data_IF_498884905191
#
_entry.id   IF_498884905191
#
_cell.length_a   1.000
_cell.length_b   1.000
_cell.length_c   1.000
_cell.angle_alpha   90.00
_cell.angle_beta   90.00
_cell.angle_gamma   90.00
#
_symmetry.space_group_name_H-M   'P 1'
#
loop_
_entity.id
_entity.type
_entity.pdbx_description
1 polymer ?
#
# COMPACT_ATOMS: atom_id res chain seq x y z
N UNK A 1 -5.17 -8.39 1.36
CA UNK A 1 -5.31 -8.32 2.61
C UNK A 1 -5.99 -7.13 2.87
N UNK A 2 -7.42 -7.48 3.58
CA UNK A 2 -8.35 -6.33 3.46
C UNK A 2 -8.67 -5.94 5.10
N UNK A 3 -7.73 -4.39 4.87
CA UNK A 3 -7.59 -3.82 6.79
C UNK A 3 -9.23 -3.97 7.23
N UNK A 4 -9.18 -4.23 8.59
CA UNK A 4 -10.54 -4.22 9.33
C UNK A 4 -9.94 -3.62 10.89
N UNK A 5 -11.11 -2.62 11.20
CA UNK A 5 -10.60 -2.81 12.88
C UNK A 5 -11.69 -3.63 13.52
N UNK A 6 -12.45 -4.26 13.09
CA UNK A 6 -13.31 -4.70 13.52
C UNK A 6 -13.11 -5.84 14.47
N UNK A 7 -13.62 -6.47 15.84
CA UNK A 7 -13.60 -7.83 16.49
C UNK A 7 -14.19 -8.46 16.12
N UNK A 8 -13.34 -9.55 15.18
CA UNK A 8 -14.07 -10.89 14.62
C UNK A 8 -13.04 -11.57 14.70
N UNK A 9 -13.20 -12.88 14.66
CA UNK A 9 -12.55 -14.19 14.94
C UNK A 9 -11.89 -14.35 13.41
N UNK A 10 -12.28 -14.01 12.23
CA UNK A 10 -11.52 -14.01 11.54
C UNK A 10 -10.02 -13.36 11.35
N UNK A 11 -9.95 -12.15 11.92
CA UNK A 11 -8.76 -11.47 11.87
C UNK A 11 -7.60 -11.97 11.84
N UNK A 12 -7.00 -11.81 11.12
CA UNK A 12 -5.14 -12.57 10.89
C UNK A 12 -4.36 -11.43 11.00
N UNK A 13 -3.15 -11.69 11.70
CA UNK A 13 -2.58 -11.12 11.95
C UNK A 13 -1.16 -11.65 10.79
N UNK A 14 -0.31 -10.66 9.96
CA UNK A 14 0.23 -11.12 8.92
C UNK A 14 1.59 -9.72 9.23
N UNK A 15 2.48 -10.19 9.85
CA UNK A 15 3.95 -9.79 10.29
C UNK A 15 4.45 -8.26 8.77
N UNK A 16 4.41 -9.23 7.83
CA UNK A 16 5.24 -8.76 6.69
C UNK A 16 4.75 -8.43 5.21
N UNK A 17 3.33 -7.99 5.51
CA UNK A 17 1.98 -7.60 5.14
C UNK A 17 1.96 -5.78 5.30
N UNK A 18 2.04 -4.55 4.57
CA UNK A 18 1.85 -3.45 4.65
C UNK A 18 0.52 -3.27 5.56
N UNK A 19 -0.40 -3.69 4.98
CA UNK A 19 -1.57 -4.23 6.58
C UNK A 19 -1.49 -5.45 7.03
N UNK A 20 -0.83 -5.16 7.99
CA UNK A 20 -0.60 -6.48 9.15
C UNK A 20 -1.92 -7.06 9.50
N UNK A 21 -3.19 -6.31 9.99
CA UNK A 21 -4.16 -7.01 10.44
C UNK A 21 -5.25 -6.81 9.72
N UNK A 22 -5.56 -7.97 9.27
CA UNK A 22 -6.97 -7.61 8.68
C UNK A 22 -8.16 -8.95 8.03
N UNK A 23 -8.47 -9.06 6.92
CA UNK A 23 -9.25 -10.35 6.65
C UNK A 23 -8.74 -10.93 5.45
N UNK A 24 -7.83 -12.03 5.71
CA UNK A 24 -7.06 -12.91 4.75
C UNK A 24 -8.36 -13.20 3.63
N UNK A 25 -7.75 -13.22 1.98
CA UNK A 25 -8.55 -13.79 0.92
C UNK A 25 -7.44 -14.36 0.16
N UNK A 26 -7.91 -15.56 -0.08
CA UNK A 26 -7.26 -16.36 -1.36
C UNK A 26 -7.74 -16.04 -2.35
N UNK A 27 -6.71 -15.62 -3.39
CA UNK A 27 -7.14 -15.03 -4.81
C UNK A 27 -6.56 -15.37 -5.91
N UNK A 28 -6.99 -15.79 -6.63
CA UNK A 28 -7.17 -16.34 -7.87
C UNK A 28 -6.95 -15.35 -9.42
N UNK A 29 -5.59 -14.74 -9.47
CA UNK A 29 -5.47 -13.87 -10.74
C UNK A 29 -5.07 -13.75 -12.00
N UNK A 30 -5.60 -13.10 -12.54
CA UNK A 30 -4.48 -12.91 -14.46
C UNK A 30 -3.27 -12.95 -13.92
N UNK A 31 -2.26 -13.26 -14.42
CA UNK A 31 -1.20 -11.86 -14.78
C UNK A 31 -1.90 -10.70 -15.20
N UNK A 32 -2.82 -10.37 -15.71
CA UNK A 32 -2.92 -8.86 -16.35
C UNK A 32 -3.47 -7.89 -14.88
N UNK A 33 -3.33 -8.91 -13.54
CA UNK A 33 -4.35 -8.25 -12.56
C UNK A 33 -5.91 -8.92 -12.96
N UNK A 34 -6.55 -9.28 -13.78
CA UNK A 34 -7.92 -9.26 -13.16
C UNK A 34 -8.06 -10.80 -12.29
N UNK A 35 -9.16 -10.00 -11.54
CA UNK A 35 -9.51 -11.44 -10.15
C UNK A 35 -10.60 -12.21 -10.84
N UNK A 36 -10.07 -13.46 -10.96
CA UNK A 36 -10.98 -14.53 -11.57
C UNK A 36 -11.69 -15.02 -10.36
N UNK A 37 -11.34 -15.83 -9.31
CA UNK A 37 -12.17 -16.22 -8.26
C UNK A 37 -11.44 -15.60 -6.30
N UNK A 38 -12.10 -16.12 -5.57
CA UNK A 38 -11.27 -15.82 -4.23
C UNK A 38 -12.24 -16.57 -3.49
N UNK A 39 -11.45 -16.63 -1.92
CA UNK A 39 -12.17 -17.41 -1.17
C UNK A 39 -11.43 -16.79 0.07
N UNK A 40 -12.77 -16.61 1.24
CA UNK A 40 -11.98 -15.87 2.34
C UNK A 40 -11.30 -17.03 3.17
N UNK A 41 -10.64 -16.82 3.90
CA UNK A 41 -10.20 -17.54 5.05
C UNK A 41 -11.08 -17.47 6.12
N UNK A 42 -11.32 -18.61 6.52
CA UNK A 42 -12.15 -18.34 7.84
C UNK A 42 -10.88 -19.01 9.05
N UNK A 43 -10.14 -19.68 9.14
CA UNK A 43 -8.85 -20.12 9.82
C UNK A 43 -9.40 -21.61 9.84
N UNK A 44 -10.18 -22.14 8.86
CA UNK A 44 -10.29 -23.55 8.33
C UNK A 44 -10.69 -23.84 7.04
N UNK A 45 -10.33 -25.11 6.48
CA UNK A 45 -10.60 -25.06 5.25
C UNK A 45 -12.33 -25.40 4.71
N UNK A 46 -12.76 -24.79 4.31
CA UNK A 46 -13.88 -25.28 4.05
C UNK A 46 -14.21 -26.77 3.06
N UNK A 47 -12.84 -26.77 2.02
CA UNK A 47 -13.15 -28.43 1.45
C UNK A 47 -11.34 -29.24 2.72
N UNK A 48 -12.20 -30.07 3.22
CA UNK A 48 -11.12 -30.71 4.07
C UNK A 48 -10.65 -32.27 3.08
N UNK A 49 -9.67 -32.29 2.05
CA UNK A 49 -9.19 -33.23 1.12
C UNK A 49 -8.30 -34.13 2.05
N UNK A 50 -7.82 -34.10 3.77
CA UNK A 50 -6.91 -34.18 4.09
C UNK A 50 -5.33 -33.82 3.98
N UNK A 51 -5.25 -33.05 2.63
CA UNK A 51 -4.21 -32.98 1.96
C UNK A 51 -2.99 -31.32 2.41
N UNK A 52 -4.11 -30.71 3.43
CA UNK A 52 -4.27 -29.84 4.43
C UNK A 52 -4.98 -28.10 3.52
N UNK A 53 -3.81 -27.32 4.47
CA UNK A 53 -4.65 -25.81 4.07
C UNK A 53 -4.48 -25.27 2.36
N UNK A 54 -3.37 -25.05 2.30
CA UNK A 54 -2.62 -24.98 1.13
C UNK A 54 -3.03 -25.41 -0.17
N UNK A 55 -2.96 -27.21 0.03
CA UNK A 55 -3.56 -27.64 -1.53
C UNK A 55 -5.14 -27.51 -1.20
N UNK A 56 -5.98 -27.08 -0.73
CA UNK A 56 -7.55 -27.00 -0.15
C UNK A 56 -7.45 -25.48 -0.98
N UNK A 57 -6.79 -24.64 -0.37
CA UNK A 57 -6.96 -23.43 -1.01
C UNK A 57 -7.12 -22.84 -2.37
N UNK A 58 -6.05 -23.68 -3.27
CA UNK A 58 -5.85 -23.68 -4.74
C UNK A 58 -6.96 -24.59 -5.06
N UNK A 59 -6.95 -25.51 -5.07
CA UNK A 59 -8.36 -26.32 -5.44
C UNK A 59 -9.25 -25.56 -5.26
N UNK A 60 -10.27 -24.95 -4.46
CA UNK A 60 -11.23 -24.47 -4.41
C UNK A 60 -11.48 -23.02 -5.33
N UNK A 61 -10.18 -22.81 -5.94
CA UNK A 61 -10.58 -21.74 -6.97
C UNK A 61 -9.82 -22.13 -8.43
N UNK A 62 -9.02 -23.46 -8.69
CA UNK A 62 -9.00 -24.07 -9.23
C UNK A 62 -9.41 -24.81 -9.80
N UNK A 63 -10.58 -24.48 -10.49
CA UNK A 63 -11.97 -25.14 -10.74
C UNK A 63 -12.06 -25.74 -11.83
N UNK A 64 -11.87 -27.36 -12.22
CA UNK A 64 -11.41 -27.13 -14.15
C UNK A 64 -12.55 -27.35 -14.83
N UNK A 65 -14.11 -27.35 -14.19
CA UNK A 65 -15.31 -27.43 -14.97
C UNK A 65 -15.85 -26.26 -15.10
N UNK A 66 -14.96 -24.93 -15.17
CA UNK A 66 -15.25 -23.55 -15.36
C UNK A 66 -13.81 -23.27 -16.46
N UNK A 67 -12.81 -23.24 -15.78
CA UNK A 67 -11.25 -22.89 -15.83
C UNK A 67 -10.86 -24.30 -17.86
N UNK A 68 -11.30 -25.32 -17.66
CA UNK A 68 -11.17 -26.50 -18.52
C UNK A 68 -9.58 -26.68 -17.89
N UNK A 69 -8.67 -26.86 -19.26
CA UNK A 69 -7.72 -27.18 -19.31
C UNK A 69 -6.51 -26.15 -20.08
N UNK A 70 -5.19 -26.35 -20.04
CA UNK A 70 -4.18 -25.72 -20.32
C UNK A 70 -3.55 -24.34 -19.71
N UNK A 71 -4.18 -24.04 -18.56
CA UNK A 71 -3.37 -22.85 -17.93
C UNK A 71 -2.16 -23.44 -17.26
N UNK A 72 -1.15 -22.13 -16.97
CA UNK A 72 -0.37 -22.05 -16.17
C UNK A 72 -0.40 -21.58 -15.09
N UNK A 73 -0.02 -22.28 -13.81
CA UNK A 73 -0.52 -21.64 -12.42
C UNK A 73 1.15 -21.61 -12.03
N UNK A 74 0.57 -20.06 -11.55
CA UNK A 74 1.97 -19.90 -10.69
C UNK A 74 1.81 -19.68 -9.47
N UNK A 75 2.03 -19.97 -8.39
CA UNK A 75 1.98 -19.45 -6.90
C UNK A 75 3.30 -19.53 -5.92
N UNK A 76 3.00 -18.77 -5.21
CA UNK A 76 3.78 -19.16 -4.08
C UNK A 76 4.07 -19.81 -3.09
N UNK A 77 5.41 -19.95 -2.45
CA UNK A 77 6.02 -21.09 -1.92
C UNK A 77 4.93 -21.62 -0.45
N UNK A 78 4.40 -20.81 -0.12
CA UNK A 78 3.13 -21.24 0.70
C UNK A 78 2.02 -22.44 0.00
N UNK A 79 1.74 -22.31 -1.07
CA UNK A 79 1.16 -23.17 -1.89
C UNK A 79 1.42 -24.32 -2.62
N UNK A 80 2.90 -23.84 -2.95
CA UNK A 80 3.56 -24.88 -3.62
C UNK A 80 4.51 -26.24 -3.04
N UNK A 81 3.33 -27.63 -3.61
CA UNK A 81 3.76 -29.05 -2.78
C UNK A 81 4.43 -29.84 -3.89
N UNK A 82 4.75 -30.94 -4.10
CA UNK A 82 4.61 -32.24 -5.09
C UNK A 82 3.44 -32.34 -5.11
N UNK A 83 2.94 -32.69 -3.98
CA UNK A 83 1.23 -33.24 -4.15
C UNK A 83 0.53 -32.86 -5.07
N UNK A 84 0.79 -30.81 -4.73
CA UNK A 84 -0.42 -30.37 -5.51
C UNK A 84 -0.39 -30.20 -7.00
N UNK A 85 1.33 -29.89 -7.08
CA UNK A 85 1.90 -29.84 -8.21
C UNK A 85 1.22 -31.26 -9.24
N UNK A 86 1.46 -32.19 -8.67
CA UNK A 86 1.10 -33.94 -9.73
C UNK A 86 0.26 -33.82 -10.04
N UNK A 87 -0.71 -33.16 -8.89
CA UNK A 87 -2.57 -33.21 -8.86
C UNK A 87 -3.09 -32.47 -10.25
N UNK A 88 -2.75 -31.30 -9.55
CA UNK A 88 -2.35 -30.28 -11.12
C UNK A 88 -2.57 -30.32 -12.41
N UNK A 89 -1.27 -31.41 -12.48
CA UNK A 89 -0.79 -31.86 -14.00
C UNK A 89 -1.53 -32.75 -14.34
N UNK A 90 -2.24 -33.62 -13.91
CA UNK A 90 -2.61 -34.78 -13.90
C UNK A 90 -4.50 -34.25 -14.15
N UNK A 91 -5.10 -33.04 -13.99
CA UNK A 91 -5.80 -32.56 -14.01
C UNK A 91 -5.63 -31.57 -15.59
N UNK A 92 -4.80 -32.02 -16.12
CA UNK A 92 -4.02 -30.84 -17.35
C UNK A 92 -3.91 -29.63 -17.17
N UNK A 93 -3.37 -29.41 -16.01
CA UNK A 93 -2.81 -27.63 -15.24
C UNK A 93 -1.80 -27.96 -15.30
N UNK A 94 -0.31 -27.11 -16.16
CA UNK A 94 0.74 -26.64 -15.75
C UNK A 94 0.94 -25.90 -14.33
N UNK A 95 2.12 -26.31 -13.79
CA UNK A 95 2.17 -25.42 -12.70
C UNK A 95 3.49 -25.20 -12.34
N UNK A 96 3.57 -24.05 -11.59
CA UNK A 96 5.20 -22.79 -11.12
C UNK A 96 5.18 -22.79 -10.21
N UNK A 97 6.38 -22.63 -8.94
CA UNK A 97 5.99 -22.08 -7.87
C UNK A 97 7.34 -22.21 -7.49
N UNK A 98 8.07 -21.15 -6.11
CA UNK A 98 8.79 -21.64 -5.80
C UNK A 98 8.65 -22.53 -4.44
N UNK A 99 9.40 -23.31 -3.87
CA UNK A 99 8.90 -24.42 -3.13
C UNK A 99 9.98 -24.03 -1.87
N UNK A 100 9.70 -24.48 -0.73
CA UNK A 100 10.30 -24.77 0.41
C UNK A 100 11.35 -25.86 0.40
N UNK A 101 12.26 -26.29 1.17
CA UNK A 101 13.18 -27.17 0.98
C UNK A 101 12.78 -28.53 1.78
N UNK A 102 11.56 -27.53 3.18
CA UNK A 102 11.05 -28.49 4.29
C UNK A 102 9.66 -28.89 3.90
N UNK A 103 9.17 -28.93 2.34
CA UNK A 103 7.87 -29.60 2.42
C UNK A 103 8.23 -31.01 1.91
N UNK A 104 7.12 -31.64 2.34
CA UNK A 104 7.25 -33.36 1.58
C UNK A 104 6.94 -33.40 0.65
N UNK A 105 7.96 -34.31 0.30
CA UNK A 105 7.81 -35.19 -0.86
C UNK A 105 9.09 -34.14 -1.80
N UNK A 106 10.00 -33.34 -1.84
CA UNK A 106 10.80 -32.81 -1.90
C UNK A 106 12.20 -33.25 -2.00
N UNK A 107 13.01 -33.74 -2.91
CA UNK A 107 13.97 -34.81 -2.63
C UNK A 107 15.28 -34.04 -2.32
N UNK A 108 15.50 -34.83 -1.33
CA UNK A 108 16.75 -34.84 -0.16
C UNK A 108 17.95 -35.22 -1.13
N UNK A 109 19.21 -34.62 -1.65
CA UNK A 109 20.25 -35.05 -1.68
C UNK A 109 21.52 -34.62 -0.67
N UNK A 110 22.36 -35.13 -0.77
CA UNK A 110 23.74 -34.90 -0.36
C UNK A 110 25.08 -34.38 -1.70
N UNK A 111 24.89 -35.06 -2.28
CA UNK A 111 25.35 -35.23 -3.87
C UNK A 111 25.25 -33.77 -4.68
N UNK A 112 26.17 -33.04 -5.07
CA UNK A 112 26.10 -32.24 -5.72
C UNK A 112 25.36 -30.77 -5.56
N UNK A 113 24.93 -30.76 -4.02
CA UNK A 113 24.36 -29.26 -3.64
C UNK A 113 25.18 -28.13 -3.65
N UNK A 114 24.36 -27.27 -3.73
CA UNK A 114 24.65 -25.67 -3.98
C UNK A 114 24.68 -25.65 -2.51
N UNK A 115 26.02 -24.71 -2.49
CA UNK A 115 26.28 -24.47 -1.04
C UNK A 115 26.39 -22.43 -1.11
N UNK A 116 26.70 -21.76 -0.32
CA UNK A 116 26.97 -20.42 -0.33
C UNK A 116 28.06 -20.14 -1.38
N UNK A 117 29.12 -21.32 -1.03
CA UNK A 117 30.65 -21.19 -1.81
C UNK A 117 30.21 -21.37 -3.81
N UNK A 118 29.28 -21.86 -4.07
CA UNK A 118 28.83 -21.86 -5.20
C UNK A 118 28.76 -20.95 -6.36
N UNK A 119 29.62 -20.96 -7.75
CA UNK A 119 29.65 -19.89 -8.38
C UNK A 119 27.85 -19.31 -8.68
N UNK A 120 27.95 -17.78 -8.50
CA UNK A 120 26.19 -17.47 -8.97
C UNK A 120 26.30 -18.06 -10.57
N UNK A 121 24.93 -18.32 -10.87
CA UNK A 121 24.46 -18.68 -11.76
C UNK A 121 24.21 -20.38 -11.75
N UNK A 122 24.88 -20.92 -11.48
CA UNK A 122 25.14 -22.76 -10.92
C UNK A 122 22.97 -23.19 -10.75
N UNK A 123 22.95 -24.20 -11.75
CA UNK A 123 21.98 -24.24 -11.75
C UNK A 123 22.29 -26.18 -11.33
N UNK A 124 21.25 -27.13 -10.75
CA UNK A 124 20.81 -28.08 -10.38
C UNK A 124 19.80 -28.27 -10.04
N UNK A 125 19.17 -30.07 -10.55
CA UNK A 125 17.83 -30.05 -11.16
C UNK A 125 17.35 -31.42 -10.26
N UNK A 126 16.56 -32.08 -10.09
CA UNK A 126 16.44 -33.26 -10.33
C UNK A 126 14.35 -33.09 -10.61
N UNK A 127 14.43 -34.43 -11.65
CA UNK A 127 13.14 -35.18 -12.36
C UNK A 127 12.80 -35.86 -11.40
N UNK A 128 11.39 -36.54 -11.12
CA UNK A 128 10.74 -37.79 -10.72
C UNK A 128 9.58 -37.12 -11.49
N UNK A 129 9.27 -38.22 -12.26
CA UNK A 129 8.11 -38.54 -12.89
C UNK A 129 8.15 -37.04 -14.27
N UNK A 130 6.66 -36.30 -13.87
CA UNK A 130 6.02 -34.69 -13.99
C UNK A 130 6.85 -34.20 -13.40
N UNK A 131 7.52 -34.02 -12.42
CA UNK A 131 7.58 -33.02 -11.81
C UNK A 131 8.96 -32.57 -11.85
N UNK A 132 9.88 -31.23 -11.87
CA UNK A 132 10.81 -30.78 -11.98
C UNK A 132 11.42 -29.92 -10.59
N UNK A 133 12.34 -30.62 -10.13
CA UNK A 133 12.76 -29.48 -9.07
C UNK A 133 14.42 -28.59 -9.54
N UNK A 134 14.09 -27.62 -9.41
CA UNK A 134 15.46 -27.12 -9.83
C UNK A 134 16.03 -26.03 -8.46
N UNK A 135 17.06 -25.95 -8.39
CA UNK A 135 18.03 -25.23 -7.26
C UNK A 135 18.98 -24.25 -8.71
N UNK A 136 18.58 -22.83 -7.95
CA UNK A 136 19.48 -21.76 -8.87
C UNK A 136 20.63 -21.32 -8.05
N UNK A 137 21.79 -20.97 -8.20
CA UNK A 137 22.10 -19.73 -7.22
C UNK A 137 22.47 -18.61 -7.76
N UNK A 138 21.68 -17.70 -7.32
CA UNK A 138 21.92 -15.97 -7.16
C UNK A 138 22.89 -15.38 -6.19
N UNK A 139 22.42 -14.24 -5.46
CA UNK A 139 22.61 -13.94 -4.29
C UNK A 139 22.53 -15.23 -3.06
N UNK A 140 21.38 -15.44 -3.08
CA UNK A 140 21.03 -16.61 -2.23
C UNK A 140 20.67 -18.19 -3.38
N UNK A 141 20.13 -19.51 -2.47
CA UNK A 141 19.51 -20.26 -3.25
C UNK A 141 18.47 -20.08 -3.29
N UNK A 142 17.58 -20.26 -4.91
CA UNK A 142 16.38 -20.03 -4.79
C UNK A 142 15.69 -21.74 -5.41
N UNK A 143 14.94 -21.88 -4.84
CA UNK A 143 14.42 -23.90 -4.91
C UNK A 143 12.91 -23.50 -5.49
N UNK A 144 12.79 -23.90 -7.00
CA UNK A 144 11.73 -23.88 -7.64
C UNK A 144 11.12 -25.36 -8.24
N UNK A 145 9.87 -25.43 -8.01
CA UNK A 145 9.16 -26.78 -8.79
C UNK A 145 8.49 -26.51 -9.60
N UNK A 146 8.37 -27.03 -10.54
CA UNK A 146 7.51 -26.95 -11.83
C UNK A 146 7.33 -28.25 -12.23
N UNK A 147 6.23 -28.59 -13.32
CA UNK A 147 5.50 -29.41 -14.05
C UNK A 147 5.37 -28.64 -15.73
N UNK A 148 5.88 -28.13 -15.81
CA UNK A 148 5.61 -27.10 -17.29
C UNK A 148 6.99 -26.72 -17.64
N UNK A 149 8.24 -26.24 -17.92
CA UNK A 149 9.57 -25.97 -17.89
C UNK A 149 10.70 -27.24 -17.95
N UNK A 150 11.57 -27.36 -19.11
CA UNK A 150 12.39 -28.29 -18.79
C UNK A 150 13.61 -27.62 -17.65
N UNK A 151 15.01 -28.33 -17.76
CA UNK A 151 15.74 -28.27 -16.96
C UNK A 151 16.36 -26.82 -16.87
N UNK A 152 16.89 -26.35 -18.02
CA UNK A 152 17.55 -25.30 -18.77
C UNK A 152 17.19 -24.96 -19.81
N UNK A 153 16.60 -23.90 -20.26
CA UNK A 153 16.62 -23.94 -22.14
C UNK A 153 17.93 -22.46 -22.94
N UNK A 154 19.20 -22.30 -21.89
CA UNK A 154 19.64 -21.75 -22.44
C UNK A 154 19.48 -20.02 -21.97
N UNK A 155 18.40 -19.77 -20.91
CA UNK A 155 18.46 -18.25 -20.87
C UNK A 155 18.99 -18.03 -19.76
N UNK A 156 19.57 -16.50 -20.42
CA UNK A 156 20.48 -16.07 -19.20
C UNK A 156 19.77 -14.85 -19.00
N UNK A 157 19.90 -14.15 -17.88
CA UNK A 157 19.31 -12.68 -16.78
C UNK A 157 20.93 -11.74 -16.61
N UNK A 158 20.67 -10.60 -16.88
CA UNK A 158 21.85 -9.52 -16.30
C UNK A 158 21.49 -9.39 -15.41
N UNK A 159 23.06 -9.37 -14.61
CA UNK A 159 22.83 -9.01 -12.71
C UNK A 159 24.45 -8.38 -12.83
N UNK A 160 24.06 -7.51 -11.66
CA UNK A 160 25.42 -6.42 -11.57
C UNK A 160 26.16 -7.13 -10.20
N UNK A 161 27.31 -7.28 -10.91
CA UNK A 161 28.67 -8.11 -10.32
C UNK A 161 29.31 -7.39 -9.26
N UNK A 162 30.05 -7.53 -7.94
CA UNK A 162 31.29 -6.40 -7.78
C UNK A 162 32.08 -7.09 -8.17
N UNK A 163 33.10 -6.01 -8.77
CA UNK A 163 34.68 -6.61 -9.36
C UNK A 163 35.93 -5.80 -8.53
N UNK A 164 37.08 -6.28 -8.92
CA UNK A 164 37.98 -5.46 -8.43
C UNK A 164 37.84 -3.86 -8.97
N UNK A 165 37.52 -3.90 -10.27
CA UNK A 165 37.20 -2.26 -10.83
C UNK A 165 36.31 -2.03 -10.78
N UNK A 166 34.87 -2.22 -9.93
CA UNK A 166 34.00 -1.61 -9.62
C UNK A 166 32.63 -2.68 -10.04
N UNK A 167 31.36 -2.05 -10.24
CA UNK A 167 30.81 -3.03 -10.50
C UNK A 167 30.38 -2.93 -12.04
N UNK A 168 30.50 -4.77 -12.38
CA UNK A 168 29.75 -4.97 -13.82
C UNK A 168 28.81 -5.35 -13.96
N UNK A 169 28.47 -5.53 -15.17
CA UNK A 169 27.06 -6.10 -15.64
C UNK A 169 27.76 -7.84 -16.42
N UNK A 170 26.90 -8.71 -15.91
CA UNK A 170 27.63 -10.09 -15.91
C UNK A 170 26.15 -10.58 -16.46
N UNK A 171 26.29 -11.88 -17.75
CA UNK A 171 25.58 -12.62 -17.96
C UNK A 171 24.89 -13.49 -17.70
N UNK A 172 23.87 -13.65 -16.37
CA UNK A 172 23.77 -15.27 -15.85
C UNK A 172 22.94 -16.03 -16.30
N UNK A 173 23.67 -17.56 -16.13
CA UNK A 173 22.70 -18.90 -16.40
C UNK A 173 21.48 -18.64 -15.67
N UNK A 174 20.15 -18.83 -15.72
CA UNK A 174 18.71 -18.77 -15.40
C UNK A 174 18.09 -19.86 -15.63
N UNK A 175 17.49 -20.53 -14.75
CA UNK A 175 16.38 -21.53 -15.37
C UNK A 175 15.12 -21.03 -16.00
N UNK A 176 14.34 -21.40 -16.59
CA UNK A 176 13.75 -20.90 -17.37
C UNK A 176 12.49 -21.08 -16.29
N UNK A 177 12.29 -21.91 -15.69
CA UNK A 177 10.90 -22.18 -14.44
C UNK A 177 11.52 -20.70 -13.74
N UNK A 178 12.25 -20.03 -13.47
CA UNK A 178 12.72 -19.35 -12.44
C UNK A 178 12.40 -17.69 -13.26
N UNK A 179 12.93 -17.66 -14.53
CA UNK A 179 12.71 -16.24 -15.56
C UNK A 179 10.89 -16.30 -15.54
N UNK A 180 10.10 -17.62 -15.81
CA UNK A 180 8.75 -17.49 -16.17
C UNK A 180 7.92 -17.27 -14.71
N UNK A 181 8.53 -17.87 -13.77
CA UNK A 181 8.14 -17.13 -12.55
C UNK A 181 8.02 -15.95 -12.02
N UNK A 182 9.02 -15.22 -12.29
CA UNK A 182 9.52 -13.79 -12.29
C UNK A 182 8.37 -12.60 -13.08
N UNK A 183 8.15 -13.56 -14.18
CA UNK A 183 7.46 -12.75 -15.23
C UNK A 183 6.15 -13.01 -14.68
N UNK A 184 5.29 -13.92 -14.06
CA UNK A 184 3.95 -14.09 -14.02
C UNK A 184 3.54 -14.08 -12.82
N UNK A 185 4.26 -14.68 -11.41
CA UNK A 185 3.76 -14.53 -10.24
C UNK A 185 3.07 -12.71 -9.64
N UNK A 186 3.31 -12.12 -10.40
CA UNK A 186 2.72 -10.48 -9.91
C UNK A 186 1.08 -10.34 -10.18
N UNK A 187 0.38 -11.13 -10.83
CA UNK A 187 -0.68 -10.56 -11.39
C UNK A 187 -1.61 -10.68 -10.03
N UNK A 188 -1.88 -11.13 -8.63
CA UNK A 188 -2.55 -10.60 -7.71
C UNK A 188 -1.54 -9.24 -6.96
N UNK A 189 -0.37 -9.12 -6.79
CA UNK A 189 0.37 -8.08 -6.32
C UNK A 189 -0.36 -6.61 -7.48
N UNK A 190 -0.51 -7.24 -8.38
CA UNK A 190 -1.02 -6.12 -9.53
C UNK A 190 -2.57 -5.66 -9.31
N UNK A 191 -3.58 -7.09 -8.97
CA UNK A 191 -4.96 -6.53 -8.71
C UNK A 191 -4.55 -5.98 -7.41
N UNK A 192 -4.11 -5.90 -6.18
CA UNK A 192 -4.10 -4.95 -5.16
C UNK A 192 -3.49 -3.86 -5.25
N UNK A 193 -2.43 -3.56 -5.78
CA UNK A 193 -2.03 -2.33 -6.49
C UNK A 193 -2.93 -1.72 -6.77
N UNK A 194 -3.85 -1.85 -8.09
CA UNK A 194 -4.80 -1.53 -8.59
C UNK A 194 -6.01 -0.91 -7.95
N UNK A 195 -6.43 -1.82 -6.92
CA UNK A 195 -7.51 -1.36 -6.33
C UNK A 195 -7.01 -0.44 -5.09
N UNK A 196 -5.70 -0.47 -4.41
CA UNK A 196 -4.66 0.33 -3.67
C UNK A 196 -5.13 1.81 -4.01
N UNK A 197 -4.96 2.13 -5.43
CA UNK A 197 -4.62 2.93 -5.69
C UNK A 197 -5.67 4.18 -5.57
N UNK A 198 -7.27 3.58 -6.10
CA UNK A 198 -8.70 3.82 -6.52
C UNK A 198 -9.39 3.18 -4.91
N UNK A 199 -9.36 3.02 -4.10
CA UNK A 199 -10.05 2.28 -2.91
C UNK A 199 -11.26 2.92 -2.60
N UNK A 200 -12.20 2.54 -2.55
CA UNK A 200 -13.44 2.86 -2.02
C UNK A 200 -13.85 2.43 -0.30
N UNK A 201 -12.83 2.24 0.60
CA UNK A 201 -12.52 1.81 1.35
C UNK A 201 -12.60 3.27 2.88
N UNK A 202 -13.72 2.49 3.27
CA UNK A 202 -14.14 3.60 4.67
C UNK A 202 -14.33 2.64 5.87
N UNK A 203 -13.44 3.52 7.00
CA UNK A 203 -13.78 3.02 8.18
C UNK A 203 -14.97 2.67 8.60
N UNK A 204 -15.02 1.06 8.88
CA UNK A 204 -16.20 0.44 9.58
C UNK A 204 -15.92 -0.10 10.73
N UNK A 205 -16.96 -0.49 11.79
CA UNK A 205 -16.76 -1.40 12.73
C UNK A 205 -17.60 -2.52 12.27
N UNK A 206 -18.37 -2.80 10.95
CA UNK A 206 -19.12 -4.14 10.55
C UNK A 206 -18.03 -4.20 9.61
N UNK A 207 -17.73 -5.64 9.58
CA UNK A 207 -16.57 -5.97 9.13
C UNK A 207 -17.47 -7.02 7.38
N UNK A 208 -18.39 -6.96 7.11
CA UNK A 208 -19.03 -7.21 6.70
C UNK A 208 -19.31 -6.40 5.29
N UNK A 209 -19.02 -4.98 5.83
CA UNK A 209 -19.39 -3.76 4.83
C UNK A 209 -17.87 -3.33 4.35
N UNK A 210 -16.68 -4.06 5.13
CA UNK A 210 -15.31 -4.02 4.66
C UNK A 210 -15.19 -4.75 3.39
N UNK A 211 -15.54 -6.05 3.78
CA UNK A 211 -15.77 -6.52 2.96
C UNK A 211 -16.74 -6.21 1.65
N UNK A 212 -17.56 -6.01 1.50
CA UNK A 212 -18.54 -5.34 0.67
C UNK A 212 -17.45 -4.44 -0.78
N UNK A 213 -17.40 -3.34 0.14
CA UNK A 213 -16.89 -2.52 -0.56
C UNK A 213 -15.32 -2.97 -1.01
N UNK A 214 -14.43 -3.65 -0.99
CA UNK A 214 -13.67 -4.42 -1.18
C UNK A 214 -14.15 -5.11 -2.66
N UNK A 215 -15.11 -5.91 -2.62
CA UNK A 215 -15.42 -6.84 -3.31
C UNK A 215 -15.81 -5.31 -4.52
N UNK A 216 -16.55 -4.41 -4.29
CA UNK A 216 -17.19 -3.13 -5.23
C UNK A 216 -15.30 -3.22 -6.42
N UNK A 217 -14.43 -2.73 -5.13
CA UNK A 217 -13.16 -2.00 -5.66
C UNK A 217 -12.67 -3.17 -6.92
N UNK A 218 -12.88 -4.55 -6.35
CA UNK A 218 -12.62 -5.67 -7.28
C UNK A 218 -13.06 -5.50 -9.03
N UNK A 219 -14.67 -5.50 -8.55
CA UNK A 219 -15.55 -5.40 -9.91
C UNK A 219 -15.07 -3.92 -10.70
N UNK A 220 -14.96 -2.55 -9.93
CA UNK A 220 -14.06 -1.83 -10.67
C UNK A 220 -12.92 -2.07 -11.32
N UNK A 221 -12.27 -2.66 -10.99
CA UNK A 221 -10.75 -3.05 -10.93
C UNK A 221 -10.69 -3.88 -12.38
N UNK A 222 -11.77 -4.75 -12.30
CA UNK A 222 -12.02 -6.18 -13.02
C UNK A 222 -12.84 -5.10 -14.64
N UNK A 223 -13.52 -4.39 -13.89
CA UNK A 223 -14.16 -3.60 -15.35
C UNK A 223 -13.15 -2.53 -16.16
N UNK A 224 -12.64 -2.04 -15.11
CA UNK A 224 -11.59 -1.32 -16.00
C UNK A 224 -10.66 -2.22 -16.92
N UNK A 225 -9.99 -3.26 -16.39
CA UNK A 225 -8.98 -4.34 -17.26
C UNK A 225 -9.68 -4.69 -18.38
N UNK A 226 -11.16 -4.92 -18.30
CA UNK A 226 -11.68 -5.47 -19.75
C UNK A 226 -12.13 -4.08 -20.37
N UNK A 227 -12.46 -2.93 -20.18
CA UNK A 227 -12.26 -1.63 -21.13
C UNK A 227 -10.89 -1.63 -21.77
N UNK A 228 -10.07 -1.62 -20.61
CA UNK A 228 -8.35 -1.53 -21.41
C UNK A 228 -8.32 -2.72 -23.15
N UNK A 229 -8.82 -4.10 -22.45
CA UNK A 229 -8.70 -5.28 -23.19
C UNK A 229 -9.57 -4.50 -24.61
N UNK A 230 -10.64 -3.98 -24.67
CA UNK A 230 -11.80 -3.69 -25.48
C UNK A 230 -11.24 -2.59 -26.37
N UNK A 231 -10.78 -1.53 -25.68
CA UNK A 231 -10.17 -0.72 -26.44
C UNK A 231 -8.75 -1.21 -27.04
N UNK A 232 -8.26 -2.02 -26.95
CA UNK A 232 -6.89 -2.19 -27.29
C UNK A 232 -7.34 -3.42 -28.55
N UNK A 233 -8.31 -3.81 -28.54
CA UNK A 233 -9.28 -5.30 -29.98
C UNK A 233 -9.77 -3.87 -31.05
N UNK A 234 -10.26 -2.44 -30.20
CA UNK A 234 -10.81 -1.56 -31.64
C UNK A 234 -9.63 -0.63 -31.29
N UNK A 235 -8.25 -0.78 -31.07
CA UNK A 235 -7.43 0.19 -31.64
C UNK A 235 -7.34 1.66 -31.10
N UNK A 236 -7.91 1.71 -29.91
CA UNK A 236 -8.66 3.22 -29.65
C UNK A 236 -7.21 3.30 -28.34
N UNK A 237 -7.30 4.16 -27.88
CA UNK A 237 -6.48 4.87 -26.38
C UNK A 237 -7.05 4.82 -25.03
N UNK A 238 -7.25 3.33 -24.20
CA UNK A 238 -7.86 3.06 -23.26
C UNK A 238 -7.98 4.89 -22.62
N UNK A 239 -8.61 4.96 -21.52
CA UNK A 239 -9.19 5.66 -20.46
C UNK A 239 -7.82 5.21 -19.38
N UNK A 240 -7.60 6.59 -18.53
CA UNK A 240 -6.70 6.54 -17.51
C UNK A 240 -7.60 5.69 -16.41
N UNK A 241 -7.11 5.24 -15.87
CA UNK A 241 -7.94 4.58 -14.46
C UNK A 241 -8.82 5.32 -13.88
N UNK A 242 -8.13 6.63 -13.31
CA UNK A 242 -9.00 7.60 -12.67
C UNK A 242 -10.30 8.28 -13.35
N UNK A 243 -9.91 8.30 -15.50
CA UNK A 243 -10.45 9.13 -15.56
C UNK A 243 -11.74 8.10 -15.81
N UNK A 244 -11.66 6.73 -15.85
CA UNK A 244 -12.45 5.71 -15.78
C UNK A 244 -13.38 5.18 -14.86
N UNK A 245 -13.02 5.15 -13.36
CA UNK A 245 -13.80 5.37 -12.39
C UNK A 245 -14.70 6.71 -12.52
N UNK A 246 -14.05 7.50 -12.73
CA UNK A 246 -15.03 9.07 -12.48
C UNK A 246 -16.30 9.21 -13.83
N UNK A 247 -15.72 8.59 -14.75
CA UNK A 247 -17.05 7.88 -15.76
C UNK A 247 -17.74 7.16 -15.44
N UNK A 248 -17.18 6.02 -14.65
CA UNK A 248 -18.32 5.23 -14.17
C UNK A 248 -19.12 5.61 -13.14
N UNK A 249 -18.81 6.66 -12.11
CA UNK A 249 -19.46 7.13 -10.87
C UNK A 249 -20.45 7.92 -11.13
N UNK A 250 -20.07 8.65 -12.63
CA UNK A 250 -20.70 9.98 -13.30
C UNK A 250 -22.15 8.98 -13.36
N UNK A 251 -21.99 7.78 -14.61
CA UNK A 251 -23.09 6.69 -14.73
C UNK A 251 -23.93 6.55 -14.28
N UNK A 252 -23.60 5.73 -12.94
CA UNK A 252 -23.79 5.47 -11.91
C UNK A 252 -24.75 5.52 -11.01
N UNK A 253 -24.55 7.52 -10.75
CA UNK A 253 -25.02 8.29 -10.13
C UNK A 253 -26.50 9.24 -11.47
N UNK A 254 -26.51 9.06 -12.21
CA UNK A 254 -27.05 9.86 -13.21
C UNK A 254 -26.51 10.85 -13.16
N UNK A 255 -25.25 11.21 -13.10
CA UNK A 255 -24.56 12.46 -12.99
C UNK A 255 -23.80 13.17 -14.35
N UNK A 256 -24.11 14.21 -15.21
CA UNK A 256 -23.18 14.71 -16.15
C UNK A 256 -21.72 14.87 -15.80
N UNK A 257 -20.30 14.56 -16.21
CA UNK A 257 -19.40 15.09 -15.68
C UNK A 257 -19.19 16.24 -16.77
N UNK A 258 -19.57 16.52 -17.29
CA UNK A 258 -19.88 18.48 -18.02
C UNK A 258 -19.47 19.25 -16.69
N UNK A 259 -18.39 19.73 -16.90
CA UNK A 259 -17.63 20.86 -15.93
C UNK A 259 -19.00 21.89 -15.75
N UNK A 260 -19.46 21.87 -14.64
CA UNK A 260 -20.63 22.96 -14.66
C UNK A 260 -19.72 24.22 -14.55
N UNK A 261 -19.63 25.52 -15.55
CA UNK A 261 -19.48 26.16 -15.24
C UNK A 261 -20.43 27.13 -14.09
N UNK A 262 -20.30 26.63 -12.88
CA UNK A 262 -20.32 27.57 -11.83
C UNK A 262 -19.29 28.05 -12.01
N UNK A 263 -19.78 29.83 -12.47
CA UNK A 263 -18.69 30.68 -11.45
C UNK A 263 -19.04 30.46 -10.22
N UNK A 264 -17.62 30.35 -9.87
CA UNK A 264 -17.11 30.44 -8.29
C UNK A 264 -17.27 31.97 -8.29
N UNK A 265 -18.49 32.69 -8.12
CA UNK A 265 -18.10 34.10 -7.82
C UNK A 265 -17.89 34.24 -6.24
N UNK A 266 -17.07 33.27 -5.68
CA UNK A 266 -16.92 33.31 -4.01
C UNK A 266 -15.63 33.20 -3.94
N UNK A 267 -14.77 32.63 -5.03
CA UNK A 267 -12.99 32.87 -4.99
C UNK A 267 -13.24 34.33 -4.05
N UNK A 268 -12.26 33.92 -3.06
CA UNK A 268 -11.96 35.36 -1.94
C UNK A 268 -10.95 35.78 -2.99
N UNK A 269 -10.88 37.25 -3.63
CA UNK A 269 -9.70 37.56 -4.17
C UNK A 269 -8.95 38.61 -2.88
N UNK A 270 -7.64 38.43 -3.59
CA UNK A 270 -6.87 39.37 -2.21
C UNK A 270 -7.21 40.77 -2.76
N UNK A 271 -7.29 41.42 -1.96
CA UNK A 271 -7.61 43.17 -1.82
C UNK A 271 -5.98 43.37 -1.95
N UNK A 272 -5.38 43.94 -3.36
CA UNK A 272 -4.49 44.91 -3.50
C UNK A 272 -5.04 46.15 -2.62
N UNK A 273 -3.49 46.76 -1.59
CA UNK A 273 -3.32 48.26 -1.24
C UNK A 273 -3.60 48.35 0.08
N UNK A 274 -3.72 47.29 0.90
CA UNK A 274 -4.00 47.70 2.40
C UNK A 274 -3.11 47.64 3.03
N UNK A 275 -2.68 49.14 4.08
CA UNK A 275 -1.45 49.11 4.44
C UNK A 275 -1.82 48.95 6.14
N UNK A 276 -0.93 48.67 6.84
CA UNK A 276 -0.53 48.40 8.00
C UNK A 276 -1.77 47.38 8.99
N UNK A 277 -1.85 47.71 9.88
CA UNK A 277 -2.99 46.72 10.87
C UNK A 277 -4.45 46.29 10.10
N UNK A 278 -4.60 46.90 9.36
CA UNK A 278 -5.95 46.90 8.67
C UNK A 278 -6.62 46.09 7.17
N UNK A 279 -5.10 45.35 7.30
CA UNK A 279 -5.07 44.22 5.99
C UNK A 279 -5.55 43.00 6.88
N UNK A 280 -6.19 42.79 7.65
CA UNK A 280 -7.33 41.67 8.39
C UNK A 280 -8.36 41.86 8.24
N UNK A 281 -8.98 43.60 8.18
CA UNK A 281 -10.19 43.62 7.87
C UNK A 281 -10.88 44.78 6.92
N UNK A 282 -10.08 45.41 6.13
CA UNK A 282 -10.46 45.68 4.95
C UNK A 282 -11.18 44.80 3.70
N UNK A 283 -12.21 45.33 3.81
CA UNK A 283 -13.15 44.70 2.60
C UNK A 283 -14.14 43.08 2.79
N UNK A 284 -13.87 42.94 4.56
CA UNK A 284 -15.05 42.55 5.23
C UNK A 284 -16.64 42.64 4.77
N UNK A 285 -17.54 42.18 4.29
CA UNK A 285 -18.94 42.33 4.23
C UNK A 285 -18.99 41.47 5.42
N UNK A 286 -20.42 42.53 6.28
CA UNK A 286 -20.80 41.76 6.91
C UNK A 286 -22.02 41.15 6.78
N UNK A 287 -22.49 39.46 7.68
CA UNK A 287 -23.61 39.33 7.07
C UNK A 287 -25.00 39.73 7.37
N UNK A 288 -25.61 40.05 6.01
CA UNK A 288 -26.89 40.72 6.38
C UNK A 288 -27.94 40.14 7.43
N UNK A 289 -28.05 38.67 7.68
CA UNK A 289 -29.06 38.45 8.73
C UNK A 289 -28.19 38.53 10.29
N UNK A 290 -27.44 38.49 10.40
CA UNK A 290 -26.62 38.72 12.03
C UNK A 290 -25.55 39.57 11.82
N UNK A 291 -25.43 40.51 11.14
CA UNK A 291 -24.73 41.39 11.50
C UNK A 291 -23.09 41.73 11.91
N UNK A 292 -22.28 40.34 12.02
CA UNK A 292 -21.13 39.63 12.53
C UNK A 292 -20.48 39.58 10.73
N UNK A 293 -18.88 40.37 10.88
CA UNK A 293 -18.24 39.70 9.90
C UNK A 293 -17.46 38.57 9.90
N UNK A 294 -17.83 37.58 9.27
CA UNK A 294 -16.99 36.36 9.13
C UNK A 294 -15.68 36.53 8.76
N UNK A 295 -14.65 35.70 9.87
CA UNK A 295 -13.32 36.20 9.78
C UNK A 295 -12.35 35.25 9.27
N UNK A 296 -12.45 35.61 7.65
CA UNK A 296 -11.41 34.54 7.17
C UNK A 296 -10.10 34.81 7.54
N UNK A 297 -9.19 34.30 8.32
CA UNK A 297 -7.72 34.50 7.70
C UNK A 297 -7.03 33.29 6.95
N UNK A 298 -6.75 33.71 5.91
CA UNK A 298 -5.72 32.72 5.36
C UNK A 298 -4.57 32.86 5.80
N UNK A 299 -3.61 32.08 6.58
CA UNK A 299 -2.16 32.21 6.53
C UNK A 299 -1.58 31.40 6.18
N UNK A 300 -1.17 31.29 4.47
CA UNK A 300 -0.17 30.83 3.93
C UNK A 300 1.01 30.64 4.49
N UNK A 301 1.72 29.74 4.89
CA UNK A 301 2.96 29.49 5.04
C UNK A 301 3.65 28.55 4.18
N UNK A 302 4.25 28.90 3.13
CA UNK A 302 4.99 28.49 2.43
C UNK A 302 6.04 28.05 2.46
N UNK A 303 6.33 26.61 2.62
CA UNK A 303 7.85 25.63 2.97
C UNK A 303 8.45 25.50 1.94
N UNK A 304 9.20 25.98 1.27
CA UNK A 304 10.00 26.04 0.14
C UNK A 304 11.51 25.52 0.59
N UNK A 305 11.20 23.91 0.48
CA UNK A 305 12.54 22.79 0.42
C UNK A 305 12.52 21.31 -0.11
N UNK A 306 12.27 21.34 -1.63
CA UNK A 306 12.04 20.56 -2.77
C UNK A 306 10.68 19.77 -2.87
N UNK A 307 10.06 20.71 -3.67
CA UNK A 307 8.71 19.88 -4.37
C UNK A 307 7.54 19.65 -3.66
N UNK A 308 7.35 19.64 -2.16
CA UNK A 308 5.87 20.24 -2.06
C UNK A 308 5.71 21.55 -1.09
N UNK A 309 4.56 21.72 -1.86
CA UNK A 309 3.42 22.83 -1.15
C UNK A 309 2.50 22.24 0.05
N UNK A 310 2.53 22.53 1.24
CA UNK A 310 1.74 22.17 2.22
C UNK A 310 1.27 23.84 2.41
N UNK A 311 -0.10 23.59 2.04
CA UNK A 311 -0.73 24.80 2.66
C UNK A 311 -1.45 24.19 4.07
N UNK A 312 -1.10 25.49 5.05
CA UNK A 312 -1.86 24.91 6.38
C UNK A 312 -3.07 25.86 6.60
N UNK A 313 -4.37 26.01 6.48
CA UNK A 313 -4.99 26.64 6.40
C UNK A 313 -5.72 26.21 7.56
N UNK A 314 -5.94 27.70 8.42
CA UNK A 314 -6.34 28.24 9.52
C UNK A 314 -7.44 28.58 9.23
N UNK A 315 -8.82 27.72 9.96
CA UNK A 315 -10.06 28.41 9.37
C UNK A 315 -10.44 28.74 11.25
N UNK A 316 -10.46 29.75 11.94
CA UNK A 316 -11.15 30.30 12.79
C UNK A 316 -12.89 30.53 12.80
N UNK A 317 -13.50 29.71 13.04
CA UNK A 317 -15.15 29.85 13.80
C UNK A 317 -14.99 30.02 14.79
N UNK A 318 -15.76 30.51 15.58
CA UNK A 318 -15.47 31.11 17.00
C UNK A 318 -15.32 30.21 18.17
N UNK A 319 -14.75 30.04 18.82
CA UNK A 319 -14.25 29.61 20.37
C UNK A 319 -13.22 28.50 20.21
N UNK A 320 -13.73 27.59 18.73
CA UNK A 320 -12.75 25.88 18.78
C UNK A 320 -11.89 26.56 17.56
N UNK A 321 -10.61 25.77 17.75
CA UNK A 321 -9.73 25.82 17.09
C UNK A 321 -9.28 24.73 16.10
N UNK A 322 -9.27 24.13 15.08
CA UNK A 322 -9.16 23.45 13.95
C UNK A 322 -7.80 23.46 13.37
N UNK A 323 -6.87 22.62 13.42
CA UNK A 323 -5.86 22.85 12.30
C UNK A 323 -6.02 21.30 11.28
N UNK A 324 -5.88 21.64 10.04
CA UNK A 324 -6.57 21.36 9.18
C UNK A 324 -4.74 20.88 8.12
N UNK A 325 -4.25 19.81 7.70
CA UNK A 325 -3.16 19.74 6.97
C UNK A 325 -4.19 18.90 5.33
N UNK A 326 -3.73 19.54 4.48
CA UNK A 326 -4.22 19.30 2.94
C UNK A 326 -3.18 18.82 1.88
N UNK A 327 -3.11 17.77 2.02
CA UNK A 327 -2.46 16.98 0.76
C UNK A 327 -3.54 17.61 -0.88
N UNK A 328 -3.06 18.61 -1.67
CA UNK A 328 -4.08 19.20 -2.87
C UNK A 328 -5.29 17.85 -3.13
N UNK A 329 -6.28 18.79 -2.91
CA UNK A 329 -7.71 18.94 -3.61
C UNK A 329 -8.53 18.00 -2.59
N UNK A 330 -9.12 18.78 -1.69
CA UNK A 330 -10.13 18.48 -1.17
C UNK A 330 -11.38 19.60 -0.38
N UNK A 331 -12.59 19.78 -1.01
CA UNK A 331 -13.34 21.31 -0.59
C UNK A 331 -14.30 20.96 0.06
N UNK A 332 -14.69 21.30 0.96
CA UNK A 332 -15.91 21.02 2.26
C UNK A 332 -17.04 21.64 1.83
N UNK A 333 -18.36 21.02 0.95
CA UNK A 333 -19.45 21.28 0.84
C UNK A 333 -20.10 21.84 2.05
N UNK A 334 -20.64 23.20 2.15
CA UNK A 334 -21.77 23.39 3.03
C UNK A 334 -23.09 24.06 3.19
N UNK A 335 -23.77 22.61 2.25
CA UNK A 335 -25.32 22.72 2.43
C UNK A 335 -25.74 21.65 2.83
N UNK A 336 -26.14 22.10 4.29
CA UNK A 336 -27.26 20.91 4.69
C UNK A 336 -27.35 21.32 6.04
N UNK A 337 -28.12 22.75 6.04
CA UNK A 337 -29.10 23.48 7.67
C UNK A 337 -29.91 22.01 7.64
N UNK A 338 -29.65 21.16 8.95
CA UNK A 338 -30.43 20.54 9.66
C UNK A 338 -30.37 20.70 10.83
N UNK A 339 -31.39 21.31 11.95
CA UNK A 339 -31.70 22.06 13.03
C UNK A 339 -31.23 21.17 14.15
N UNK A 340 -29.67 21.73 14.99
CA UNK A 340 -29.24 21.20 15.90
C UNK A 340 -29.87 22.15 17.22
N UNK A 341 -30.43 21.34 18.39
CA UNK A 341 -30.67 21.08 19.92
C UNK A 341 -29.74 21.85 20.52
N UNK A 342 -29.39 22.88 21.45
CA UNK A 342 -28.41 22.72 22.70
C UNK A 342 -27.79 21.83 23.05
N UNK A 343 -26.28 22.25 23.33
CA UNK A 343 -25.17 21.30 23.91
C UNK A 343 -25.25 21.34 25.86
N UNK A 344 -25.53 19.63 25.98
CA UNK A 344 -25.16 19.11 27.23
C UNK A 344 -23.74 18.60 26.90
N UNK A 345 -22.37 19.30 27.79
CA UNK A 345 -21.26 18.57 27.71
C UNK A 345 -21.44 17.16 28.48
N UNK A 346 -20.80 15.99 27.41
CA UNK A 346 -20.05 15.44 28.43
C UNK A 346 -18.54 14.48 28.10
N UNK A 347 -18.24 14.90 29.11
CA UNK A 347 -16.68 14.79 29.23
C UNK A 347 -15.51 13.40 28.88
N UNK A 348 -14.71 13.33 28.72
CA UNK A 348 -13.85 12.68 27.95
C UNK A 348 -12.18 13.12 29.17
N UNK A 349 -12.37 12.41 30.61
CA UNK A 349 -11.45 12.83 31.01
C UNK A 349 -10.98 10.68 31.25
N UNK A 350 -9.72 11.20 30.78
CA UNK A 350 -8.85 9.78 31.05
C UNK A 350 -8.48 9.20 32.35
N UNK A 351 -8.67 7.94 32.52
CA UNK A 351 -8.17 7.91 34.08
C UNK A 351 -6.54 6.52 33.63
N UNK A 352 -6.06 6.90 34.62
CA UNK A 352 -4.31 6.12 35.24
C UNK A 352 -3.33 5.64 34.40
N UNK A 353 -2.24 6.23 34.17
CA UNK A 353 -0.95 5.07 34.70
C UNK A 353 -0.90 4.93 36.31
N UNK A 354 -0.47 3.79 36.49
CA UNK A 354 -0.10 3.84 37.82
C UNK A 354 0.29 4.66 38.91
N UNK A 355 0.24 4.42 40.14
CA UNK A 355 0.75 5.77 41.41
C UNK A 355 1.95 5.86 42.04
N UNK A 356 2.98 7.03 42.03
CA UNK A 356 3.31 6.95 43.03
C UNK A 356 3.66 8.43 43.24
N UNK A 357 3.44 9.24 44.79
CA UNK A 357 3.58 10.43 45.36
C UNK A 357 3.13 11.58 44.40
N UNK A 358 1.90 11.88 45.04
CA UNK A 358 1.39 13.66 45.27
C UNK A 358 2.52 14.27 45.79
N UNK A 359 2.34 15.80 45.45
CA UNK A 359 2.44 16.99 45.90
C UNK A 359 2.17 18.12 45.27
N UNK A 360 1.28 18.55 45.70
CA UNK A 360 0.73 20.28 45.34
C UNK A 360 1.11 21.32 46.07
N UNK A 361 1.26 22.39 45.17
CA UNK A 361 1.37 23.65 45.44
C UNK A 361 1.28 24.90 44.62
N UNK A 362 0.42 25.84 44.75
CA UNK A 362 -0.06 26.92 43.83
C UNK A 362 0.10 27.96 43.10
N UNK A 363 -0.04 28.14 42.33
CA UNK A 363 0.13 29.65 41.00
C UNK A 363 0.39 30.77 42.12
N UNK A 364 1.43 31.37 41.80
CA UNK A 364 1.21 33.01 41.80
C UNK A 364 2.21 33.65 41.60
N UNK A 365 2.39 34.43 40.34
CA UNK A 365 2.92 36.33 40.73
C UNK A 365 4.63 35.85 40.12
N UNK A 366 4.81 37.29 39.44
CA UNK A 366 6.38 37.31 39.00
C UNK A 366 7.04 38.37 40.12
N UNK A 367 8.19 37.27 40.76
CA UNK A 367 9.08 37.92 41.45
C UNK A 367 9.96 37.16 42.36
N UNK A 368 11.27 36.46 41.65
CA UNK A 368 12.29 35.66 42.24
C UNK A 368 13.55 35.62 41.59
N UNK A 369 13.92 36.59 41.46
CA UNK A 369 15.17 37.25 40.76
C UNK A 369 16.03 37.27 41.94
N UNK A 370 17.00 36.98 42.31
CA UNK A 370 18.32 37.09 43.07
C UNK A 370 17.74 36.15 44.45
N UNK A 371 18.50 35.05 43.91
CA UNK A 371 19.50 33.95 44.80
C UNK A 371 20.58 33.10 44.44
N UNK A 372 21.76 33.60 44.68
CA UNK A 372 22.57 32.10 45.05
C UNK A 372 23.66 32.21 43.95
N UNK A 373 24.74 32.83 43.37
CA UNK A 373 25.79 32.81 42.63
C UNK A 373 26.71 32.09 43.69
N UNK A 374 27.39 31.38 43.22
CA UNK A 374 29.00 30.96 43.89
C UNK A 374 28.70 28.90 43.82
N UNK A 375 29.58 28.69 42.60
CA UNK A 375 30.39 27.17 42.66
C UNK A 375 30.94 27.16 41.10
N UNK A 376 31.61 27.46 40.95
CA UNK A 376 32.85 27.30 39.82
C UNK A 376 33.36 25.82 40.60
N UNK A 377 33.28 25.04 39.49
CA UNK A 377 34.78 25.08 38.86
C UNK A 377 34.55 23.66 37.72
N UNK A 378 35.37 23.40 36.77
CA UNK A 378 35.34 23.04 35.76
C UNK A 378 35.64 21.65 34.56
N UNK A 379 35.65 21.60 33.94
CA UNK A 379 37.10 21.07 32.33
C UNK A 379 36.70 20.15 31.48
N UNK A 380 37.27 20.73 30.10
CA UNK A 380 37.14 20.47 29.25
C UNK A 380 36.32 21.11 27.92
N UNK A 381 36.30 22.17 27.81
CA UNK A 381 37.03 23.03 26.23
C UNK A 381 36.37 21.86 25.06
N UNK A 382 35.96 22.90 24.07
CA UNK A 382 36.08 23.18 23.13
C UNK A 382 34.41 23.45 22.18
N UNK A 383 34.72 24.55 21.78
CA UNK A 383 33.97 25.26 20.59
C UNK A 383 35.31 25.60 19.49
N UNK A 384 35.10 25.95 18.34
CA UNK A 384 33.54 26.36 17.88
C UNK A 384 33.22 26.31 16.41
N UNK A 385 32.11 26.57 15.49
CA UNK A 385 32.15 27.30 14.62
C UNK A 385 31.82 26.45 13.19
N UNK A 386 31.16 26.48 12.31
CA UNK A 386 30.43 27.48 11.12
C UNK A 386 30.39 26.29 10.00
N UNK A 387 29.44 25.91 8.93
CA UNK A 387 29.55 25.72 8.12
C UNK A 387 28.89 27.03 7.16
N UNK A 388 29.66 27.01 6.45
CA UNK A 388 28.91 28.05 5.15
C UNK A 388 28.62 27.26 3.40
N UNK A 389 27.81 27.35 3.28
CA UNK A 389 27.19 27.30 1.05
C UNK A 389 28.35 27.20 0.46
N UNK A 390 28.00 26.00 -0.44
CA UNK A 390 27.50 26.19 -1.51
C UNK A 390 27.54 24.97 -2.39
N UNK A 391 26.08 24.95 -3.41
CA UNK A 391 26.42 24.27 -4.68
C UNK A 391 25.97 22.50 -5.17
N UNK A 392 24.62 22.39 -5.15
CA UNK A 392 23.55 21.98 -6.11
C UNK A 392 24.10 20.95 -7.20
N UNK A 393 23.75 19.79 -6.80
CA UNK A 393 23.35 19.52 -8.24
C UNK A 393 22.93 17.35 -8.07
N UNK A 394 21.51 17.15 -8.17
CA UNK A 394 21.27 15.80 -8.57
C UNK A 394 21.43 14.56 -8.20
N UNK A 395 20.46 13.46 -7.78
CA UNK A 395 20.37 12.31 -8.12
C UNK A 395 20.23 11.34 -6.93
N UNK A 396 18.48 11.95 -6.66
CA UNK A 396 17.94 11.25 -5.47
C UNK A 396 17.07 9.74 -6.19
N UNK A 397 18.45 8.89 -5.85
CA UNK A 397 17.45 7.32 -6.12
C UNK A 397 17.25 6.84 -4.38
N UNK A 398 15.40 6.44 -4.19
CA UNK A 398 15.18 6.05 -2.85
C UNK A 398 15.00 4.57 -3.44
N UNK A 399 15.96 3.79 -3.20
CA UNK A 399 15.98 2.40 -2.77
C UNK A 399 15.13 2.70 -0.95
N UNK A 400 14.31 2.19 -0.79
CA UNK A 400 14.92 1.00 0.97
C UNK A 400 13.58 -0.05 0.90
N UNK A 401 14.39 -1.19 1.26
CA UNK A 401 13.70 -2.09 1.71
C UNK A 401 13.14 -2.41 3.51
N UNK A 402 11.96 -2.44 3.76
CA UNK A 402 12.07 -3.73 4.79
C UNK A 402 10.59 -4.19 5.01
#
# INVERSE_FOLDING_TARGET
MVATKARITLKQYIKNKPTKWGIKLFVLCESSGYTVDFNIYTGKSSVVSGKGLSFDAVMSLVRKEFLGSGYHIYCDNFYTSPVLFQHLYNLGFGACGTIRNTRIGVPKTKVNVLTKKSPRGSIRWIRQGSLLFTKWMDTLEVSVCTTLHTAYSGDTVKRVCKSNSGYKHVDVPVPTAVKDYNHFMGGVDLSDQLIGYYSSWKKSKKWYMTVLHHFVDIAVTNSYLLHKQLCSSKKEQPMTHQAFQEQLTAELCGVSLQPTRDSYQHLPVAISGAVGSKKATEGRRKCRLCGKCTPFMYLAWYWTRSSMVLALVRIVTGSDLAWYLTRSGFVLDQNRYGTVPDPALIWAKSPYRSPHLVRSWPSSGPDAEKRIQAGIDPLCQRRPARVRSADLAQNFRWIWTR
#
